data_IF_408612507052
#
_entry.id   IF_408612507052
#
_cell.length_a   1.000
_cell.length_b   1.000
_cell.length_c   1.000
_cell.angle_alpha   90.00
_cell.angle_beta   90.00
_cell.angle_gamma   90.00
#
_symmetry.space_group_name_H-M   'P 1'
#
loop_
_entity.id
_entity.type
_entity.pdbx_description
1 polymer ?
#
# COMPACT_ATOMS: atom_id res chain seq x y z
N UNK A 1 -25.64 -10.81 -13.39
CA UNK A 1 -25.90 -10.88 -12.01
C UNK A 1 -24.46 -9.69 -11.75
N UNK A 2 -24.73 -8.82 -11.69
CA UNK A 2 -23.86 -7.30 -11.04
C UNK A 2 -23.22 -7.96 -9.78
N UNK A 3 -21.73 -8.43 -9.62
CA UNK A 3 -21.50 -8.75 -8.79
C UNK A 3 -21.14 -7.78 -7.70
N UNK A 4 -21.68 -7.66 -6.41
CA UNK A 4 -22.18 -6.47 -5.37
C UNK A 4 -20.61 -6.06 -5.48
N UNK A 5 -20.45 -4.78 -5.20
CA UNK A 5 -19.35 -3.85 -4.70
C UNK A 5 -18.49 -4.77 -3.07
N UNK A 6 -17.24 -4.53 -3.04
CA UNK A 6 -16.76 -5.13 -2.03
C UNK A 6 -15.85 -4.37 -1.44
N UNK A 7 -15.56 -4.36 -0.08
CA UNK A 7 -14.64 -3.23 0.51
C UNK A 7 -13.36 -3.81 0.45
N UNK A 8 -12.60 -2.91 0.38
CA UNK A 8 -10.96 -3.15 0.23
C UNK A 8 -10.08 -2.15 0.70
N UNK A 9 -8.67 -3.21 1.37
CA UNK A 9 -7.78 -2.05 1.96
C UNK A 9 -6.67 -2.13 0.93
N UNK A 10 -6.82 -0.86 0.90
CA UNK A 10 -5.11 -0.13 0.45
C UNK A 10 -4.25 -0.16 0.96
N UNK A 11 -3.01 -1.11 0.26
CA UNK A 11 -2.13 -0.94 1.69
C UNK A 11 -0.73 -0.28 0.65
N UNK A 12 0.16 0.46 1.44
CA UNK A 12 1.41 0.99 0.94
C UNK A 12 2.22 0.20 1.00
N UNK A 13 3.45 -0.22 0.43
CA UNK A 13 4.35 -1.19 0.42
C UNK A 13 5.57 -0.85 1.42
N UNK A 14 6.45 0.18 1.53
CA UNK A 14 7.49 0.34 2.32
C UNK A 14 7.02 0.71 3.52
N UNK A 15 6.72 0.19 4.64
CA UNK A 15 7.11 0.54 6.02
C UNK A 15 5.27 0.09 6.38
N UNK A 16 4.58 -0.70 5.73
CA UNK A 16 3.96 -1.75 6.20
C UNK A 16 3.73 -2.68 5.53
N UNK A 17 4.17 -3.10 4.62
CA UNK A 17 4.57 -4.54 4.13
C UNK A 17 6.23 -5.31 4.52
N UNK A 18 6.98 -4.47 4.14
CA UNK A 18 8.45 -4.64 3.88
C UNK A 18 8.68 -3.43 5.23
N UNK A 19 9.97 -3.60 6.03
CA UNK A 19 10.70 -2.12 6.22
C UNK A 19 10.71 -1.63 5.90
N UNK A 20 10.79 0.01 5.73
CA UNK A 20 11.54 1.16 4.99
C UNK A 20 12.73 1.16 5.28
N UNK A 21 14.33 0.79 4.31
CA UNK A 21 15.30 1.15 4.47
C UNK A 21 15.82 2.41 3.68
N UNK A 22 14.21 3.13 3.16
CA UNK A 22 14.70 4.41 1.86
C UNK A 22 15.37 3.71 0.68
N UNK A 23 14.17 4.10 -0.58
CA UNK A 23 14.47 3.34 -1.30
C UNK A 23 15.08 1.56 -1.48
N UNK A 24 13.93 0.84 -0.51
CA UNK A 24 14.06 -0.24 -0.55
C UNK A 24 13.25 -1.29 -1.81
N UNK A 25 14.82 -1.76 -2.85
CA UNK A 25 14.54 -2.74 -3.89
C UNK A 25 15.31 -3.79 -3.71
N UNK A 26 16.50 -3.64 -3.05
CA UNK A 26 17.31 -5.22 -3.04
C UNK A 26 16.34 -6.01 -2.16
N UNK A 27 16.77 -7.48 -2.58
CA UNK A 27 16.17 -8.49 -2.58
C UNK A 27 16.49 -8.83 -0.94
N UNK A 28 17.78 -8.39 -0.93
CA UNK A 28 18.80 -8.74 0.24
C UNK A 28 18.23 -8.03 1.70
N UNK A 29 17.39 -7.04 1.69
CA UNK A 29 16.97 -5.71 1.93
C UNK A 29 15.18 -6.11 2.80
N UNK A 30 15.03 -7.44 1.70
CA UNK A 30 13.77 -8.01 1.98
C UNK A 30 13.00 -8.09 3.77
N UNK A 31 12.57 -7.54 4.58
CA UNK A 31 12.25 -8.03 5.95
C UNK A 31 10.45 -7.83 6.05
N UNK A 32 9.99 -8.72 6.34
CA UNK A 32 8.46 -8.23 6.62
C UNK A 32 8.22 -7.35 7.72
N UNK A 33 6.99 -6.44 8.32
CA UNK A 33 6.73 -5.73 8.93
C UNK A 33 6.28 -7.00 10.12
N UNK A 34 6.46 -6.38 11.43
CA UNK A 34 5.98 -7.38 12.22
C UNK A 34 4.51 -7.06 12.23
N UNK A 35 3.82 -7.90 12.64
CA UNK A 35 2.37 -8.05 12.88
C UNK A 35 1.42 -8.00 11.30
N UNK A 36 2.05 -7.97 10.28
CA UNK A 36 2.07 -7.77 9.13
C UNK A 36 1.11 -8.73 8.86
N UNK A 37 1.61 -9.92 8.86
CA UNK A 37 1.12 -11.28 8.08
C UNK A 37 -0.51 -11.29 8.75
N UNK A 38 -0.33 -11.26 10.64
CA UNK A 38 -1.70 -11.54 11.08
C UNK A 38 -2.22 -10.68 10.88
N UNK A 39 -2.33 -9.48 10.16
CA UNK A 39 -3.11 -8.46 9.87
C UNK A 39 -3.47 -8.69 8.31
N UNK A 40 -3.01 -8.86 7.31
CA UNK A 40 -3.36 -9.96 5.75
C UNK A 40 -4.23 -11.00 6.12
N UNK A 41 -3.66 -11.95 7.41
CA UNK A 41 -5.33 -12.61 7.54
C UNK A 41 -6.28 -12.21 7.97
N UNK A 42 -6.49 -11.60 9.21
CA UNK A 42 -7.38 -11.50 9.96
C UNK A 42 -8.41 -10.07 8.19
N UNK A 43 -7.75 -9.42 7.73
CA UNK A 43 -8.56 -8.64 6.85
C UNK A 43 -9.15 -9.71 5.29
N UNK A 44 -7.98 -11.14 4.88
CA UNK A 44 -8.86 -11.80 3.97
C UNK A 44 -9.78 -12.61 4.60
N UNK A 45 -9.72 -13.14 5.98
CA UNK A 45 -10.87 -13.65 6.75
C UNK A 45 -12.06 -13.09 6.72
N UNK A 46 -12.03 -11.75 6.95
CA UNK A 46 -13.10 -10.59 6.86
C UNK A 46 -13.51 -10.27 5.63
N UNK A 47 -13.06 -11.01 4.53
CA UNK A 47 -13.40 -10.55 3.50
C UNK A 47 -13.03 -9.39 2.41
N UNK A 48 -12.27 -8.42 2.92
CA UNK A 48 -11.64 -7.73 2.30
C UNK A 48 -10.92 -8.08 0.74
N UNK A 49 -10.86 -7.24 -0.11
CA UNK A 49 -9.77 -6.83 -1.06
C UNK A 49 -8.53 -6.28 -0.57
N UNK A 50 -7.59 -6.98 -0.89
CA UNK A 50 -5.86 -6.78 -0.55
C UNK A 50 -5.37 -6.02 -1.73
N UNK A 51 -5.13 -4.70 -1.99
CA UNK A 51 -4.29 -4.07 -2.99
C UNK A 51 -3.16 -3.47 -2.28
N UNK A 52 -2.33 -3.42 -2.96
CA UNK A 52 -0.91 -2.84 -2.99
C UNK A 52 -1.07 -1.80 -3.93
N UNK A 53 -0.42 -0.40 -3.12
CA UNK A 53 -0.45 0.89 -3.45
C UNK A 53 0.90 1.42 -3.29
N UNK A 54 1.77 1.57 -4.07
CA UNK A 54 3.41 2.37 -3.81
C UNK A 54 4.01 3.04 -4.46
N UNK A 55 4.37 4.42 -4.10
CA UNK A 55 5.05 5.35 -4.57
C UNK A 55 6.88 4.82 -4.66
N UNK A 56 7.16 4.14 -6.16
CA UNK A 56 8.71 4.20 -6.06
C UNK A 56 9.48 5.01 -6.91
N UNK A 57 9.79 6.59 -6.14
CA UNK A 57 10.25 7.11 -6.75
C UNK A 57 11.83 7.22 -7.26
N UNK A 58 12.33 6.04 -6.89
CA UNK A 58 13.71 5.32 -7.25
C UNK A 58 13.87 5.27 -8.39
N UNK A 59 12.94 4.97 -9.41
CA UNK A 59 12.70 4.43 -10.69
C UNK A 59 13.03 6.27 -11.75
N UNK A 60 12.17 6.83 -11.65
CA UNK A 60 12.36 8.24 -12.23
C UNK A 60 13.60 8.53 -11.36
N UNK A 61 14.17 8.29 -10.26
CA UNK A 61 15.78 9.02 -9.75
C UNK A 61 16.56 8.61 -10.42
N UNK A 62 16.25 7.52 -11.12
CA UNK A 62 17.52 6.33 -11.67
C UNK A 62 18.46 5.78 -10.48
N UNK A 63 17.90 5.34 -9.57
CA UNK A 63 18.25 4.25 -8.83
C UNK A 63 18.77 2.73 -8.96
N UNK A 64 17.13 2.54 -9.40
CA UNK A 64 16.96 0.82 -9.77
C UNK A 64 15.76 0.95 -10.73
N UNK A 65 15.42 0.12 -11.82
CA UNK A 65 14.40 0.41 -12.74
C UNK A 65 13.08 -0.63 -12.63
N UNK A 66 12.32 -0.34 -13.19
CA UNK A 66 11.00 -0.62 -13.14
C UNK A 66 10.91 -2.48 -12.51
N UNK A 67 11.33 -2.89 -13.09
CA UNK A 67 11.58 -4.51 -13.11
C UNK A 67 12.61 -4.66 -12.12
N UNK A 68 13.50 -4.00 -11.14
CA UNK A 68 13.79 -4.72 -10.06
C UNK A 68 12.52 -4.10 -9.05
N UNK A 69 11.63 -3.29 -9.02
CA UNK A 69 10.27 -3.02 -8.26
C UNK A 69 9.58 -4.33 -8.51
N UNK A 70 8.97 -4.56 -9.57
CA UNK A 70 8.67 -5.90 -9.72
C UNK A 70 9.07 -7.02 -9.15
N UNK A 71 10.45 -7.19 -9.44
CA UNK A 71 11.44 -8.49 -8.84
C UNK A 71 11.45 -8.83 -7.40
N UNK A 72 10.92 -7.00 -6.58
CA UNK A 72 11.07 -7.17 -5.07
C UNK A 72 9.46 -7.51 -5.01
N UNK A 73 8.47 -7.17 -5.20
CA UNK A 73 7.27 -7.30 -5.31
C UNK A 73 6.69 -8.66 -5.43
N UNK A 74 7.19 -8.97 -6.26
CA UNK A 74 7.01 -11.17 -6.27
C UNK A 74 7.79 -11.55 -5.52
N UNK A 75 9.26 -11.33 -4.75
CA UNK A 75 9.49 -11.91 -4.04
C UNK A 75 8.90 -11.79 -2.35
N UNK A 76 8.82 -10.18 -2.02
CA UNK A 76 7.21 -10.00 -1.16
C UNK A 76 6.26 -10.99 -1.18
N UNK A 77 5.75 -11.46 -2.86
CA UNK A 77 4.25 -11.71 -2.23
C UNK A 77 4.73 -13.55 -1.93
N UNK A 78 6.14 -13.84 -2.31
CA UNK A 78 6.35 -15.23 -2.07
C UNK A 78 6.99 -15.41 -0.83
N UNK A 79 7.06 -14.49 0.02
CA UNK A 79 7.37 -14.11 1.39
C UNK A 79 6.08 -14.25 2.20
N UNK A 80 5.34 -13.76 1.49
CA UNK A 80 3.76 -13.70 2.02
C UNK A 80 3.25 -15.13 1.97
N UNK A 81 3.13 -15.81 0.99
CA UNK A 81 2.61 -17.00 0.60
C UNK A 81 3.59 -18.17 1.38
N UNK A 82 4.43 -18.03 1.96
CA UNK A 82 5.21 -19.06 2.64
C UNK A 82 4.44 -19.16 4.03
N UNK A 83 3.78 -18.30 4.48
CA UNK A 83 3.20 -18.31 5.70
C UNK A 83 1.57 -18.20 5.48
N UNK A 84 0.84 -17.51 4.17
CA UNK A 84 -0.50 -17.62 3.76
C UNK A 84 -0.18 -18.05 2.68
N UNK A 85 -0.17 -19.57 2.33
CA UNK A 85 -0.25 -20.47 0.93
C UNK A 85 -0.56 -19.70 0.05
N UNK A 86 -2.09 -19.55 0.03
CA UNK A 86 -3.46 -18.81 -0.96
C UNK A 86 -3.06 -17.49 -0.95
N UNK A 87 -2.75 -17.16 -0.43
CA UNK A 87 -2.66 -15.30 -0.69
C UNK A 87 -1.76 -14.91 -1.91
N UNK A 88 -3.14 -13.70 -2.33
CA UNK A 88 -2.32 -12.85 -3.28
C UNK A 88 -2.90 -12.04 -2.82
N UNK A 89 -2.58 -10.61 -3.70
CA UNK A 89 -3.23 -9.18 -3.95
C UNK A 89 -3.95 -9.15 -4.66
N UNK A 90 -4.96 -8.83 -4.68
CA UNK A 90 -6.52 -8.42 -5.60
C UNK A 90 -5.76 -7.48 -6.89
N UNK A 91 -4.84 -6.53 -6.25
CA UNK A 91 -3.95 -5.90 -7.61
C UNK A 91 -2.67 -5.53 -7.12
N UNK A 92 -1.93 -5.41 -7.72
CA UNK A 92 -0.53 -4.15 -7.49
C UNK A 92 -0.72 -3.18 -8.20
N UNK A 93 -0.63 -2.04 -7.44
CA UNK A 93 -0.69 -0.13 -8.37
C UNK A 93 0.56 0.09 -7.67
N UNK A 94 1.61 0.90 -8.55
CA UNK A 94 2.98 1.05 -9.26
C UNK A 94 2.87 2.81 -9.68
N UNK A 95 3.55 3.81 -8.81
CA UNK A 95 3.56 4.99 -9.23
C UNK A 95 5.30 4.75 -9.06
N UNK A 96 6.10 4.50 -10.76
CA UNK A 96 7.39 5.31 -10.60
C UNK A 96 7.76 6.34 -11.03
N UNK A 97 6.67 7.72 -11.39
CA UNK A 97 7.14 8.79 -11.68
C UNK A 97 7.70 10.02 -10.21
N UNK A 98 8.04 10.77 -10.89
CA UNK A 98 9.01 11.79 -9.58
C UNK A 98 9.06 13.41 -10.58
N UNK A 99 8.73 14.63 -10.62
CA UNK A 99 9.34 15.53 -11.21
C UNK A 99 10.57 15.54 -10.64
N UNK A 100 11.56 15.44 -9.78
CA UNK A 100 12.73 15.62 -9.66
C UNK A 100 13.25 14.28 -10.09
N UNK A 101 13.47 14.04 -11.43
CA UNK A 101 13.69 12.65 -11.77
C UNK A 101 15.42 12.89 -12.61
N UNK A 102 15.55 11.63 -13.34
CA UNK A 102 16.86 12.06 -14.39
C UNK A 102 16.29 11.03 -15.13
N UNK A 103 15.56 9.96 -14.98
CA UNK A 103 15.37 9.18 -16.27
C UNK A 103 13.93 9.76 -17.03
N UNK A 104 13.98 10.77 -17.93
CA UNK A 104 13.39 11.13 -19.07
C UNK A 104 11.81 10.58 -18.65
N UNK A 105 11.66 9.52 -18.94
CA UNK A 105 9.97 8.81 -18.96
C UNK A 105 9.41 8.60 -17.95
N UNK A 106 10.30 8.69 -16.52
CA UNK A 106 9.33 9.26 -15.50
C UNK A 106 9.58 10.29 -14.66
N UNK A 107 10.43 11.07 -15.66
CA UNK A 107 10.41 12.37 -14.93
C UNK A 107 9.01 13.40 -14.96
N UNK A 108 7.74 12.88 -14.56
CA UNK A 108 6.99 13.63 -15.01
C UNK A 108 5.88 14.47 -13.60
N UNK A 109 5.14 15.30 -13.70
CA UNK A 109 4.24 14.98 -13.08
C UNK A 109 2.57 14.50 -13.24
N UNK A 110 2.42 13.77 -12.18
CA UNK A 110 1.15 12.82 -12.47
C UNK A 110 0.27 12.47 -11.22
N UNK A 111 -0.89 12.14 -12.12
CA UNK A 111 -1.69 11.95 -11.17
C UNK A 111 -1.72 10.62 -10.20
N UNK A 112 -0.77 9.71 -10.37
CA UNK A 112 -0.85 8.04 -9.67
C UNK A 112 0.08 8.46 -8.57
N UNK A 113 1.22 9.08 -7.93
CA UNK A 113 1.93 9.56 -6.79
C UNK A 113 0.88 10.32 -6.18
N UNK A 114 1.03 9.19 -4.74
CA UNK A 114 0.28 9.72 -3.70
C UNK A 114 1.04 10.86 -3.10
N UNK A 115 0.16 11.97 -2.92
CA UNK A 115 -1.69 11.92 -2.27
C UNK A 115 -2.34 11.78 -3.74
N UNK A 116 -1.99 11.99 -5.14
CA UNK A 116 -2.58 11.82 -6.36
C UNK A 116 -3.45 10.09 -5.74
N UNK A 117 -4.63 10.20 -6.60
CA UNK A 117 -5.69 9.33 -6.48
C UNK A 117 -5.58 8.22 -7.15
N UNK A 118 -4.81 8.10 -8.78
CA UNK A 118 -5.10 7.49 -10.10
C UNK A 118 -4.87 6.00 -9.40
N UNK A 119 -3.84 5.90 -8.66
CA UNK A 119 -3.78 4.02 -8.22
C UNK A 119 -5.08 3.55 -7.82
N UNK A 120 -5.70 4.14 -6.54
CA UNK A 120 -7.22 4.03 -6.33
C UNK A 120 -7.78 3.54 -7.07
N UNK A 121 -8.09 4.96 -7.93
CA UNK A 121 -9.13 4.72 -8.95
C UNK A 121 -8.92 3.81 -10.21
N UNK A 122 -7.86 3.85 -10.94
CA UNK A 122 -7.58 2.40 -11.23
C UNK A 122 -7.85 1.25 -10.99
N UNK A 123 -7.89 1.05 -10.02
CA UNK A 123 -7.40 -0.72 -8.88
C UNK A 123 -9.21 -0.35 -8.78
N UNK A 124 -10.23 1.02 -8.57
CA UNK A 124 -11.53 0.31 -8.77
C UNK A 124 -12.44 0.50 -10.03
N UNK A 125 -11.48 0.91 -11.38
CA UNK A 125 -12.13 0.88 -12.34
C UNK A 125 -11.92 -0.75 -12.75
N UNK A 126 -10.89 -1.26 -12.31
CA UNK A 126 -10.57 -3.15 -12.58
C UNK A 126 -11.23 -3.92 -11.93
N UNK A 127 -11.55 -3.23 -10.41
CA UNK A 127 -12.23 -4.29 -9.57
C UNK A 127 -13.62 -4.07 -8.60
N UNK A 128 -14.96 -4.46 -8.53
CA UNK A 128 -15.44 -4.06 -8.02
C UNK A 128 -15.51 -3.60 -6.79
N UNK A 129 -14.82 -2.46 -6.39
CA UNK A 129 -14.53 -1.75 -5.29
C UNK A 129 -15.50 -0.97 -4.19
N UNK A 130 -16.36 -1.21 -3.12
CA UNK A 130 -16.76 0.23 -2.63
C UNK A 130 -16.02 0.65 -1.91
N UNK A 131 -15.71 2.36 -2.63
CA UNK A 131 -14.68 3.23 -1.83
C UNK A 131 -15.00 3.59 -0.71
N UNK A 132 -16.32 3.81 -0.81
CA UNK A 132 -16.91 4.31 0.82
C UNK A 132 -16.49 3.47 1.69
N UNK A 133 -16.46 2.70 2.05
CA UNK A 133 -16.54 1.37 2.53
C UNK A 133 -15.02 1.06 2.84
N UNK A 134 -14.28 1.46 1.73
CA UNK A 134 -12.60 1.02 2.00
C UNK A 134 -11.86 1.64 3.05
N UNK A 135 -10.43 1.25 3.06
CA UNK A 135 -9.47 2.13 3.82
C UNK A 135 -8.38 2.11 3.19
N UNK A 136 -6.90 2.77 3.64
CA UNK A 136 -5.77 3.02 3.20
C UNK A 136 -5.09 2.89 4.28
N UNK A 137 -4.18 1.81 4.29
CA UNK A 137 -3.02 1.71 5.38
C UNK A 137 -2.02 2.21 5.05
N UNK A 138 -1.14 3.25 5.23
CA UNK A 138 0.30 3.60 5.08
C UNK A 138 1.03 4.20 6.25
N UNK A 139 2.49 4.57 5.95
CA UNK A 139 3.23 5.17 7.16
C UNK A 139 3.84 6.47 6.91
N UNK A 140 3.65 7.25 5.56
CA UNK A 140 3.54 8.69 5.36
C UNK A 140 2.21 9.57 5.45
N UNK A 141 2.58 10.94 5.23
CA UNK A 141 1.35 11.95 5.24
C UNK A 141 0.64 11.72 4.25
N UNK A 142 1.33 11.15 2.57
CA UNK A 142 1.07 11.27 1.39
C UNK A 142 0.45 10.42 1.61
N UNK A 143 0.24 9.11 1.92
CA UNK A 143 -1.00 8.53 1.97
C UNK A 143 -2.00 8.80 2.87
N UNK A 144 -1.93 9.15 3.93
CA UNK A 144 -3.45 9.09 4.50
C UNK A 144 -4.12 10.50 3.89
N UNK A 145 -3.15 11.64 3.19
CA UNK A 145 -3.75 12.63 2.65
C UNK A 145 -4.66 11.87 1.06
N UNK A 146 -3.80 10.78 0.16
CA UNK A 146 -4.15 10.45 -0.83
C UNK A 146 -5.76 9.31 0.16
N UNK A 147 -5.65 8.95 0.81
CA UNK A 147 -7.13 8.26 1.46
C UNK A 147 -8.03 9.32 1.74
N UNK A 148 -8.15 10.41 2.12
CA UNK A 148 -8.97 11.79 2.33
C UNK A 148 -9.14 12.14 0.90
N UNK A 149 -8.19 12.42 0.33
CA UNK A 149 -8.69 13.38 -1.51
C UNK A 149 -9.33 11.77 -2.42
N UNK A 150 -9.24 10.69 -2.00
CA UNK A 150 -10.29 9.46 -2.79
C UNK A 150 -11.46 9.58 -1.57
N UNK A 151 -11.94 9.85 -0.63
CA UNK A 151 -13.20 9.78 0.45
C UNK A 151 -12.87 7.73 0.84
N UNK A 152 -11.67 7.90 1.16
CA UNK A 152 -11.64 6.09 1.95
C UNK A 152 -11.40 7.12 3.34
N UNK A 153 -10.94 6.46 4.56
CA UNK A 153 -10.24 6.39 6.09
C UNK A 153 -8.82 5.82 5.71
N UNK A 154 -8.34 6.31 6.39
CA UNK A 154 -6.86 6.91 6.12
C UNK A 154 -6.17 6.09 7.94
N UNK A 155 -5.75 4.94 7.73
CA UNK A 155 -4.61 4.75 9.30
C UNK A 155 -3.21 4.73 9.10
N UNK A 156 -2.47 5.20 9.66
CA UNK A 156 -1.48 5.77 9.73
C UNK A 156 -0.52 4.28 10.75
N UNK A 157 0.31 3.89 10.04
CA UNK A 157 1.32 3.20 10.62
C UNK A 157 2.66 3.87 11.07
N UNK A 158 3.13 3.47 12.32
CA UNK A 158 4.01 4.60 13.13
C UNK A 158 5.63 4.08 12.94
N UNK A 159 5.27 2.20 12.76
CA UNK A 159 6.39 1.64 13.30
C UNK A 159 6.81 0.53 12.04
N UNK A 160 7.34 1.01 10.81
CA UNK A 160 7.81 0.06 9.95
C UNK A 160 9.10 0.23 9.54
N UNK A 161 9.78 1.10 10.61
CA UNK A 161 11.27 1.60 9.74
C UNK A 161 11.05 2.58 9.71
N UNK A 162 11.45 3.52 8.98
CA UNK A 162 11.95 4.76 8.63
C UNK A 162 10.84 5.80 9.03
N UNK A 163 10.90 6.67 10.46
CA UNK A 163 9.87 7.48 10.87
C UNK A 163 9.75 8.45 10.16
N UNK A 164 8.20 8.67 9.80
CA UNK A 164 7.66 9.49 9.35
C UNK A 164 6.78 10.89 10.52
N UNK A 165 6.67 11.75 9.72
CA UNK A 165 5.70 12.74 10.66
C UNK A 165 4.23 11.99 10.76
N UNK A 166 3.44 12.23 11.83
CA UNK A 166 2.16 11.90 11.52
C UNK A 166 1.15 12.88 11.39
N UNK A 167 0.60 12.61 10.48
CA UNK A 167 -0.72 12.93 10.17
C UNK A 167 -1.89 13.57 11.07
N UNK A 168 -2.06 14.46 11.07
CA UNK A 168 -3.47 14.96 12.24
C UNK A 168 -4.31 14.41 11.35
N UNK A 169 -4.78 14.10 10.53
CA UNK A 169 -6.01 13.64 9.42
C UNK A 169 -6.31 11.92 9.49
N UNK A 170 -5.32 11.22 10.09
CA UNK A 170 -5.30 10.10 10.11
C UNK A 170 -6.56 9.53 10.88
N UNK A 171 -7.62 8.69 10.42
CA UNK A 171 -8.65 8.00 11.14
C UNK A 171 -7.77 7.61 12.34
N UNK A 172 -7.00 6.60 12.71
CA UNK A 172 -6.00 6.26 13.46
C UNK A 172 -4.82 6.39 13.28
N UNK A 173 -4.17 6.17 14.56
CA UNK A 173 -2.74 5.97 14.28
C UNK A 173 -2.20 4.42 15.28
N UNK A 174 -1.46 3.85 14.81
CA UNK A 174 -0.94 2.23 15.01
C UNK A 174 0.41 2.04 14.99
N UNK A 175 0.88 0.90 15.11
CA UNK A 175 1.94 0.40 15.61
C UNK A 175 2.68 -0.68 14.23
N UNK A 176 1.27 -1.67 13.94
CA UNK A 176 1.31 -2.78 13.29
C UNK A 176 0.06 -2.67 12.32
N UNK A 177 0.02 -3.40 11.14
CA UNK A 177 -1.04 -3.73 10.30
C UNK A 177 -1.95 -4.93 10.90
N UNK A 178 -1.58 -5.55 12.43
CA UNK A 178 -2.35 -6.65 12.57
C UNK A 178 -3.48 -5.45 13.74
N UNK A 179 -2.90 -3.92 14.10
CA UNK A 179 -3.48 -3.26 14.53
C UNK A 179 -4.68 -2.55 14.13
N UNK A 180 -4.00 -1.98 12.90
CA UNK A 180 -5.31 -1.29 11.89
C UNK A 180 -6.35 -2.37 11.28
N UNK A 181 -5.75 -3.83 10.97
CA UNK A 181 -7.09 -4.76 11.13
C UNK A 181 -7.89 -4.96 12.09
N UNK A 182 -7.66 -4.89 13.13
CA UNK A 182 -8.43 -4.77 14.68
C UNK A 182 -9.80 -3.50 13.90
N UNK A 183 -8.86 -2.54 13.98
CA UNK A 183 -9.73 -1.20 13.49
C UNK A 183 -10.83 -1.27 12.64
N UNK A 184 -10.26 -1.85 11.32
CA UNK A 184 -11.00 -1.93 9.99
C UNK A 184 -11.93 -3.19 10.44
N UNK A 185 -12.18 -4.01 10.78
CA UNK A 185 -12.91 -5.04 10.95
C UNK A 185 -14.08 -4.76 12.12
N UNK A 186 -13.63 -4.22 13.32
CA UNK A 186 -14.85 -3.46 13.92
C UNK A 186 -15.72 -2.46 13.72
N UNK A 187 -14.74 -1.45 12.85
CA UNK A 187 -15.34 -0.56 11.77
C UNK A 187 -16.46 -1.08 10.59
N UNK A 188 -16.17 -2.18 10.40
CA UNK A 188 -16.87 -3.04 9.05
C UNK A 188 -18.24 -3.38 9.19
N UNK A 189 -18.35 -4.10 11.01
CA UNK A 189 -19.50 -4.82 11.48
C UNK A 189 -20.54 -3.91 11.27
#
# INVERSE_FOLDING_TARGET
MTKGLKKAVFLDRDGVLNVDLGYTYKLTDLRLVDGMIEGLKALKDAGFLIIMITNQSGVARGFFSLDHVHAFNDALTAAIKSQIPEFKFDAVMICPHHTDGKIAEFTVDCACRKPGTKLITDAAAKLPIDLKRSWLVGDKSSDIDCANNAGLRGIQVTHGGKQYPQSKQSFAKVKSLKEAADIIIKQSL
#
